data_IF_548920404532
#
_entry.id   IF_548920404532
#
_cell.length_a   1.000
_cell.length_b   1.000
_cell.length_c   1.000
_cell.angle_alpha   90.00
_cell.angle_beta   90.00
_cell.angle_gamma   90.00
#
_symmetry.space_group_name_H-M   'P 1'
#
loop_
_entity.id
_entity.type
_entity.pdbx_description
1 polymer ?
#
# COMPACT_ATOMS: atom_id res chain seq x y z
N UNK A 1 -8.46 -12.94 5.92
CA UNK A 1 -8.16 -14.27 6.99
C UNK A 1 -6.68 -14.43 7.20
N UNK A 2 -6.54 -14.75 8.24
CA UNK A 2 -5.33 -14.65 8.90
C UNK A 2 -4.47 -16.47 8.61
N UNK A 3 -3.29 -16.84 8.54
CA UNK A 3 -2.86 -18.05 8.20
C UNK A 3 -1.84 -17.91 10.01
N UNK A 4 -2.27 -18.82 10.67
CA UNK A 4 -1.56 -18.33 11.71
C UNK A 4 -0.76 -20.07 12.49
N UNK A 5 -0.14 -20.43 13.16
CA UNK A 5 0.08 -21.69 13.82
C UNK A 5 -0.46 -21.80 15.00
N UNK A 6 -1.55 -22.16 15.28
CA UNK A 6 -2.51 -22.47 16.78
C UNK A 6 -2.27 -23.39 17.44
N UNK A 7 -1.70 -23.90 18.79
CA UNK A 7 -1.57 -24.34 19.66
C UNK A 7 -2.74 -25.37 19.90
N UNK A 8 -2.46 -26.85 19.38
CA UNK A 8 -3.32 -28.01 18.80
C UNK A 8 -4.04 -28.31 20.81
N UNK A 9 -3.42 -27.71 21.47
CA UNK A 9 -3.80 -28.55 23.20
C UNK A 9 -4.77 -26.87 23.75
N UNK A 10 -4.93 -26.31 23.05
CA UNK A 10 -5.96 -25.20 23.45
C UNK A 10 -5.03 -23.53 23.67
N UNK A 11 -5.65 -22.67 24.02
CA UNK A 11 -4.77 -21.70 24.19
C UNK A 11 -5.72 -20.23 23.66
N UNK A 12 -4.97 -19.35 23.88
CA UNK A 12 -5.84 -17.85 23.90
C UNK A 12 -5.44 -17.19 22.42
N UNK A 13 -5.91 -16.66 21.98
CA UNK A 13 -5.76 -15.51 20.70
C UNK A 13 -6.46 -14.57 21.07
N UNK A 14 -5.30 -13.17 21.23
CA UNK A 14 -5.63 -11.91 21.56
C UNK A 14 -5.41 -11.21 20.09
N UNK A 15 -6.20 -10.29 19.64
CA UNK A 15 -6.30 -9.02 18.84
C UNK A 15 -6.30 -8.00 19.67
N UNK A 16 -5.55 -6.92 19.21
CA UNK A 16 -5.55 -5.82 19.88
C UNK A 16 -5.47 -5.22 18.12
N UNK A 17 -7.30 -3.91 18.75
CA UNK A 17 -7.44 -3.13 17.62
C UNK A 17 -7.46 -1.88 17.60
N UNK A 18 -7.95 -1.07 16.27
CA UNK A 18 -8.39 0.28 16.38
C UNK A 18 -9.91 0.61 16.11
N UNK A 19 -10.35 1.66 16.64
CA UNK A 19 -11.73 1.90 16.00
C UNK A 19 -11.75 2.35 14.41
N UNK A 20 -12.84 2.11 14.44
CA UNK A 20 -14.26 1.64 14.83
C UNK A 20 -14.63 0.40 14.51
N UNK A 21 -14.21 -0.55 15.82
CA UNK A 21 -15.09 -1.49 15.95
C UNK A 21 -16.09 -1.68 16.45
N UNK A 22 -18.03 -1.80 15.89
CA UNK A 22 -18.35 -2.39 16.71
C UNK A 22 -18.31 -3.51 17.46
N UNK A 23 -18.47 -4.99 16.40
CA UNK A 23 -18.77 -6.07 15.96
C UNK A 23 -17.09 -6.76 15.76
N UNK A 24 -16.80 -8.12 16.35
CA UNK A 24 -15.42 -8.55 15.98
C UNK A 24 -15.90 -9.94 16.21
N UNK A 25 -16.03 -11.17 14.82
CA UNK A 25 -16.40 -12.58 15.39
C UNK A 25 -14.82 -12.94 14.72
N UNK A 26 -14.72 -14.13 15.32
CA UNK A 26 -13.30 -15.23 14.96
C UNK A 26 -13.87 -16.28 14.76
N UNK A 27 -13.75 -16.81 13.62
CA UNK A 27 -13.44 -18.48 13.41
C UNK A 27 -12.07 -18.77 13.08
N UNK A 28 -12.38 -20.46 13.43
CA UNK A 28 -10.63 -20.73 13.44
C UNK A 28 -10.96 -21.97 12.22
N UNK A 29 -10.17 -22.72 11.31
CA UNK A 29 -10.99 -23.60 10.77
C UNK A 29 -12.05 -23.41 10.50
N UNK A 30 -12.99 -22.63 9.82
CA UNK A 30 -14.56 -22.89 9.76
C UNK A 30 -15.97 -22.51 11.05
N UNK A 31 -14.81 -22.69 11.78
CA UNK A 31 -15.66 -22.99 13.04
C UNK A 31 -15.85 -21.33 13.99
N UNK A 32 -16.71 -21.01 14.12
CA UNK A 32 -16.63 -19.51 15.08
C UNK A 32 -16.37 -19.85 16.47
N UNK A 33 -15.66 -19.04 17.03
CA UNK A 33 -15.48 -19.14 18.56
C UNK A 33 -15.45 -18.23 19.37
N UNK A 34 -16.07 -18.59 20.53
CA UNK A 34 -16.48 -17.60 21.72
C UNK A 34 -15.62 -16.25 21.91
N UNK A 35 -15.80 -15.47 21.72
CA UNK A 35 -14.93 -13.99 22.14
C UNK A 35 -15.32 -12.72 22.86
N UNK A 36 -14.66 -12.40 24.01
CA UNK A 36 -14.28 -11.29 24.88
C UNK A 36 -13.77 -10.19 25.05
N UNK A 37 -14.52 -8.94 24.91
CA UNK A 37 -13.89 -7.63 24.40
C UNK A 37 -13.63 -7.25 25.88
N UNK A 38 -12.34 -7.26 26.13
CA UNK A 38 -12.30 -6.97 27.97
C UNK A 38 -12.20 -6.10 28.42
N UNK A 39 -11.56 -4.70 27.52
CA UNK A 39 -11.87 -3.11 27.01
C UNK A 39 -12.01 -2.50 25.61
N UNK A 40 -11.96 -1.29 25.65
CA UNK A 40 -11.53 -0.94 24.02
C UNK A 40 -10.19 -1.44 23.41
N UNK A 41 -10.32 -1.54 21.95
CA UNK A 41 -9.43 -1.64 21.33
C UNK A 41 -8.99 -3.44 21.54
N UNK A 42 -9.00 -4.21 22.25
CA UNK A 42 -8.62 -5.27 22.77
C UNK A 42 -9.99 -6.72 22.34
N UNK A 43 -10.06 -7.65 22.11
CA UNK A 43 -10.48 -8.76 21.59
C UNK A 43 -9.79 -10.45 21.97
N UNK A 44 -10.39 -10.89 22.78
CA UNK A 44 -9.69 -12.57 23.36
C UNK A 44 -10.64 -13.54 23.51
N UNK A 45 -10.14 -14.53 22.30
CA UNK A 45 -10.76 -15.63 21.75
C UNK A 45 -9.91 -17.01 22.87
N UNK A 46 -10.98 -17.60 23.31
CA UNK A 46 -10.59 -19.01 23.40
C UNK A 46 -9.86 -20.25 22.49
N UNK A 47 -9.07 -20.94 22.16
CA UNK A 47 -8.60 -21.72 21.65
C UNK A 47 -9.17 -23.07 22.22
N UNK A 48 -10.42 -23.55 22.18
CA UNK A 48 -10.55 -25.02 22.68
C UNK A 48 -9.63 -25.92 21.95
N UNK A 49 -9.03 -27.82 22.76
CA UNK A 49 -8.46 -28.21 22.24
C UNK A 49 -8.87 -29.14 20.83
N UNK A 50 -7.63 -29.05 19.94
CA UNK A 50 -8.46 -29.76 18.45
C UNK A 50 -9.23 -29.03 17.86
N UNK A 51 -9.03 -27.76 18.09
CA UNK A 51 -9.93 -26.67 17.27
C UNK A 51 -8.82 -26.21 15.85
N UNK A 52 -7.20 -25.95 16.33
CA UNK A 52 -6.58 -26.00 15.81
C UNK A 52 -5.75 -27.22 15.23
N UNK A 53 -5.75 -27.78 14.18
CA UNK A 53 -5.07 -29.09 14.06
C UNK A 53 -4.20 -29.68 13.05
N UNK A 54 -4.72 -28.35 12.06
CA UNK A 54 -4.03 -28.53 10.44
C UNK A 54 -2.13 -27.44 10.95
N UNK A 55 -1.30 -28.03 10.11
CA UNK A 55 -0.19 -27.01 10.19
C UNK A 55 0.30 -25.91 10.10
N UNK A 56 -0.76 -25.06 9.78
CA UNK A 56 -1.55 -23.47 9.54
C UNK A 56 -3.03 -23.38 9.63
N UNK A 57 -3.23 -23.14 10.74
CA UNK A 57 -4.70 -22.79 10.82
C UNK A 57 -5.16 -21.59 10.15
N UNK A 58 -6.02 -21.58 9.71
CA UNK A 58 -7.16 -20.66 9.08
C UNK A 58 -8.08 -19.78 10.00
N UNK A 59 -7.44 -18.25 10.32
CA UNK A 59 -8.04 -17.35 11.26
C UNK A 59 -9.10 -16.48 9.90
N UNK A 60 -10.05 -16.63 10.59
CA UNK A 60 -11.05 -15.45 9.99
C UNK A 60 -11.66 -14.69 10.89
N UNK A 61 -11.41 -13.34 10.77
CA UNK A 61 -11.68 -12.53 11.21
C UNK A 61 -12.50 -11.27 10.34
N UNK A 62 -13.64 -11.13 11.00
CA UNK A 62 -14.91 -10.49 10.88
C UNK A 62 -14.89 -9.73 11.30
N UNK A 63 -15.15 -8.09 10.98
CA UNK A 63 -15.09 -6.66 11.96
C UNK A 63 -16.54 -6.81 10.80
N UNK A 64 -17.65 -6.03 11.78
CA UNK A 64 -18.77 -5.35 11.15
C UNK A 64 -18.87 -3.80 12.52
N UNK A 65 -19.76 -3.12 11.65
CA UNK A 65 -19.87 -1.70 11.81
C UNK A 65 -20.45 -0.66 10.98
N UNK A 66 -20.40 0.32 11.07
CA UNK A 66 -20.40 1.51 10.32
C UNK A 66 -19.12 1.83 9.79
N UNK A 67 -18.52 1.97 8.84
CA UNK A 67 -17.25 2.33 8.49
C UNK A 67 -16.94 3.50 8.62
N UNK A 68 -15.71 3.75 8.63
CA UNK A 68 -14.75 5.46 8.48
C UNK A 68 -14.27 5.86 7.61
N UNK A 69 -13.76 6.95 7.30
CA UNK A 69 -13.04 7.46 6.16
C UNK A 69 -11.38 6.75 6.56
N UNK A 70 -10.36 6.10 6.16
CA UNK A 70 -9.34 5.55 6.60
C UNK A 70 -8.62 6.57 7.11
N UNK A 71 -8.30 7.82 6.65
CA UNK A 71 -7.69 8.77 6.91
C UNK A 71 -7.63 8.99 8.16
N UNK A 72 -8.91 8.47 9.06
CA UNK A 72 -9.35 9.34 10.59
C UNK A 72 -9.00 7.93 10.88
N UNK A 73 -8.60 6.70 10.43
CA UNK A 73 -7.94 5.74 12.14
C UNK A 73 -6.76 5.97 11.67
N UNK A 74 -5.76 6.07 10.69
CA UNK A 74 -4.36 6.20 11.34
C UNK A 74 -3.72 7.43 11.77
N UNK A 75 -4.92 8.44 12.15
CA UNK A 75 -4.10 9.40 12.73
C UNK A 75 -4.61 9.89 13.72
N UNK A 76 -3.84 10.23 14.86
CA UNK A 76 -3.95 11.24 15.66
C UNK A 76 -2.62 11.95 16.16
N UNK A 77 -2.49 12.29 14.53
CA UNK A 77 -1.07 13.79 14.18
C UNK A 77 -1.78 14.64 13.53
N UNK A 78 -1.91 16.08 14.19
CA UNK A 78 -2.49 17.31 13.46
C UNK A 78 -1.31 17.67 12.55
N UNK A 79 -0.85 16.48 11.94
CA UNK A 79 0.52 17.10 10.90
C UNK A 79 0.30 16.64 9.81
N UNK A 80 0.66 17.23 8.92
CA UNK A 80 1.00 16.58 7.70
C UNK A 80 2.02 15.71 7.18
N UNK A 81 1.69 14.66 6.25
CA UNK A 81 2.72 13.61 6.24
C UNK A 81 3.45 14.22 5.73
N UNK A 82 5.33 14.16 5.74
CA UNK A 82 6.02 14.18 5.30
C UNK A 82 6.00 12.85 4.03
N UNK A 83 6.15 13.23 2.55
CA UNK A 83 6.55 13.18 1.24
C UNK A 83 8.22 11.98 1.22
N UNK A 84 8.31 11.72 1.86
CA UNK A 84 9.88 10.95 2.20
C UNK A 84 10.69 12.00 2.89
N UNK A 85 11.98 12.10 2.21
CA UNK A 85 12.88 13.71 2.63
C UNK A 85 12.76 14.89 1.03
N UNK A 86 11.77 14.82 0.67
CA UNK A 86 11.45 15.90 -0.69
C UNK A 86 11.42 17.33 0.10
N UNK A 87 10.80 17.20 1.17
CA UNK A 87 10.44 18.13 1.68
C UNK A 87 8.98 19.09 1.58
N UNK A 88 8.21 18.19 0.89
CA UNK A 88 6.96 18.44 0.50
C UNK A 88 5.96 17.68 1.48
N UNK A 89 4.64 17.97 1.57
CA UNK A 89 3.76 17.01 2.84
C UNK A 89 2.88 16.34 1.91
N UNK A 90 1.21 16.27 2.50
CA UNK A 90 0.25 15.63 2.19
C UNK A 90 -0.43 16.41 3.18
N UNK A 91 -1.80 16.23 3.11
CA UNK A 91 -2.41 16.93 4.19
C UNK A 91 -2.86 15.76 4.84
N UNK A 92 -3.19 15.52 6.45
CA UNK A 92 -3.16 14.64 7.85
C UNK A 92 -4.23 13.26 6.73
N UNK A 93 -5.66 14.37 6.54
CA UNK A 93 -6.42 14.07 5.82
C UNK A 93 -6.18 13.06 4.67
N UNK A 94 -5.27 13.38 3.85
CA UNK A 94 -5.04 12.61 2.55
C UNK A 94 -3.75 11.59 2.82
N UNK A 95 -3.91 10.28 1.59
CA UNK A 95 -2.80 9.59 1.87
C UNK A 95 -2.61 9.35 0.35
N UNK A 96 -1.62 8.16 -0.30
CA UNK A 96 -1.33 7.63 -1.03
C UNK A 96 -0.55 6.01 -1.01
N UNK A 97 -1.39 5.36 -1.27
CA UNK A 97 -0.65 3.93 -1.52
C UNK A 97 -0.59 3.63 -2.75
N UNK A 98 0.65 2.83 -3.75
CA UNK A 98 1.11 2.78 -4.77
C UNK A 98 1.38 1.16 -4.23
N UNK A 99 1.13 0.29 -5.15
CA UNK A 99 1.26 -0.90 -5.50
C UNK A 99 1.59 -1.15 -6.69
N UNK A 100 2.92 -2.17 -7.05
CA UNK A 100 3.43 -2.84 -8.30
C UNK A 100 3.98 -3.86 -8.15
N UNK A 101 3.81 -4.45 -9.39
CA UNK A 101 4.14 -5.80 -9.80
C UNK A 101 4.33 -6.14 -10.96
N UNK A 102 5.69 -6.37 -11.84
CA UNK A 102 6.17 -7.42 -13.11
C UNK A 102 5.48 -8.48 -13.37
N UNK A 103 5.64 -8.79 -14.60
CA UNK A 103 4.74 -9.97 -15.19
C UNK A 103 4.74 -11.44 -14.24
N UNK A 104 5.85 -11.59 -13.55
CA UNK A 104 5.94 -13.23 -12.94
C UNK A 104 4.94 -12.72 -11.65
N UNK A 105 5.43 -11.46 -11.06
CA UNK A 105 5.02 -10.97 -9.78
C UNK A 105 3.24 -10.99 -9.39
N UNK A 106 2.80 -10.41 -10.13
CA UNK A 106 1.30 -10.29 -10.67
C UNK A 106 0.85 -8.91 -11.15
N UNK A 107 1.37 -8.25 -12.57
CA UNK A 107 1.19 -8.09 -13.78
C UNK A 107 -0.08 -6.58 -13.23
N UNK A 108 0.56 -6.02 -12.21
CA UNK A 108 -0.50 -5.18 -12.09
C UNK A 108 0.02 -3.74 -11.38
N UNK A 109 -0.50 -2.37 -11.78
CA UNK A 109 -0.06 -0.97 -11.40
C UNK A 109 -1.19 -0.21 -10.37
N UNK A 110 -1.23 -0.06 -9.81
CA UNK A 110 -2.46 0.22 -8.65
C UNK A 110 -1.58 2.04 -7.76
N UNK A 111 -2.73 2.76 -7.70
CA UNK A 111 -2.40 3.87 -7.09
C UNK A 111 -3.40 4.31 -6.43
N UNK A 112 -3.63 4.21 -5.43
CA UNK A 112 -5.11 5.01 -4.26
C UNK A 112 -4.61 6.08 -4.12
N UNK A 113 -5.53 6.79 -4.46
CA UNK A 113 -5.77 8.12 -3.65
C UNK A 113 -6.32 8.65 -2.63
N UNK A 114 -6.53 8.97 -1.36
CA UNK A 114 -7.54 8.55 -0.57
C UNK A 114 -8.50 6.96 -0.33
N UNK A 115 -8.18 6.15 -0.83
CA UNK A 115 -8.28 4.49 -1.21
C UNK A 115 -9.26 4.46 -2.13
N UNK A 116 -9.18 5.75 -3.35
CA UNK A 116 -9.33 5.34 -4.44
C UNK A 116 -8.39 5.11 -5.59
N UNK A 117 -8.73 3.80 -6.00
CA UNK A 117 -7.25 3.62 -7.32
C UNK A 117 -7.73 4.25 -8.36
N UNK A 118 -6.91 5.04 -8.89
CA UNK A 118 -6.59 6.00 -10.18
C UNK A 118 -5.73 5.91 -10.81
N UNK A 119 -5.08 4.66 -11.32
CA UNK A 119 -4.36 4.15 -11.95
C UNK A 119 -4.81 3.54 -13.21
N UNK A 120 -4.47 4.03 -14.34
CA UNK A 120 -4.86 2.89 -15.34
C UNK A 120 -4.39 1.56 -15.74
N UNK A 121 -3.23 1.02 -15.10
CA UNK A 121 -3.31 -0.37 -14.68
C UNK A 121 -3.29 -1.09 -16.39
N UNK A 122 -2.89 0.21 -17.22
CA UNK A 122 -1.56 -0.46 -18.34
C UNK A 122 0.04 -0.95 -17.92
N UNK A 123 0.36 -1.38 -19.02
CA UNK A 123 2.07 -2.27 -18.79
C UNK A 123 2.85 -0.93 -19.05
N UNK A 124 3.59 -1.09 -18.49
CA UNK A 124 4.70 0.31 -18.51
C UNK A 124 4.47 0.94 -17.08
N UNK A 125 5.19 2.24 -17.04
CA UNK A 125 5.02 3.04 -16.14
C UNK A 125 3.32 3.57 -16.30
N UNK A 126 2.54 3.39 -14.97
CA UNK A 126 1.36 4.23 -14.81
C UNK A 126 1.60 5.24 -13.44
N UNK A 127 1.76 6.73 -13.68
CA UNK A 127 1.84 8.00 -12.89
C UNK A 127 0.11 8.59 -12.41
N UNK A 128 0.59 8.92 -11.37
CA UNK A 128 -0.54 10.14 -10.93
C UNK A 128 0.23 11.12 -10.41
N UNK A 129 -0.42 12.47 -10.78
CA UNK A 129 -0.02 13.48 -9.76
C UNK A 129 -1.07 14.00 -9.31
N UNK A 130 -0.49 14.82 -7.70
CA UNK A 130 -1.39 15.52 -6.64
C UNK A 130 -0.91 16.46 -6.43
N UNK A 131 -1.85 17.39 -6.44
CA UNK A 131 -1.43 18.79 -5.68
C UNK A 131 -0.74 18.19 -4.19
N UNK A 132 -0.51 19.42 -3.47
CA UNK A 132 -0.17 19.91 -2.33
C UNK A 132 -1.53 19.40 -1.63
N UNK A 133 -1.97 20.04 -2.12
CA UNK A 133 -3.32 19.57 -1.08
C UNK A 133 -4.59 18.22 -1.29
N UNK A 134 -3.66 17.45 -1.79
CA UNK A 134 -3.56 15.95 -1.50
C UNK A 134 -4.92 15.44 -2.42
N UNK A 135 -4.96 16.87 -3.74
CA UNK A 135 -6.26 16.72 -5.15
C UNK A 135 -5.52 16.17 -6.59
N UNK A 136 -6.20 14.76 -7.09
CA UNK A 136 -5.85 14.59 -7.94
C UNK A 136 -6.08 15.32 -9.74
N UNK A 137 -4.31 15.69 -10.12
CA UNK A 137 -4.73 16.45 -11.37
C UNK A 137 -4.47 15.89 -12.24
N UNK A 138 -3.79 14.56 -12.16
CA UNK A 138 -3.81 13.81 -13.69
C UNK A 138 -3.71 12.42 -13.58
N UNK A 139 -4.02 11.18 -13.83
CA UNK A 139 -3.79 10.24 -14.20
C UNK A 139 -3.04 9.60 -15.67
N UNK A 140 -1.81 8.77 -16.22
CA UNK A 140 -1.52 8.45 -17.10
C UNK A 140 -0.41 7.43 -17.16
N UNK A 141 -0.66 6.49 -18.27
CA UNK A 141 0.23 5.21 -18.49
C UNK A 141 1.41 5.60 -19.36
N UNK A 142 2.65 4.91 -19.46
CA UNK A 142 3.27 5.06 -20.56
C UNK A 142 4.10 3.69 -20.70
N UNK A 143 3.45 3.15 -21.89
CA UNK A 143 4.14 1.65 -22.11
C UNK A 143 5.37 1.62 -22.93
N UNK A 144 6.23 2.15 -21.41
CA UNK A 144 8.31 2.20 -22.12
C UNK A 144 8.69 1.08 -22.57
N UNK A 145 7.77 0.03 -22.67
CA UNK A 145 8.39 -1.62 -23.18
C UNK A 145 7.99 -1.84 -24.43
N UNK A 146 6.71 -1.04 -25.30
CA UNK A 146 6.00 -1.64 -26.46
C UNK A 146 6.39 -0.30 -27.38
N UNK A 147 6.07 0.70 -26.84
CA UNK A 147 6.10 2.10 -27.34
C UNK A 147 7.72 3.14 -27.33
N UNK A 148 7.70 2.76 -28.77
CA UNK A 148 9.09 3.85 -28.94
C UNK A 148 9.00 5.32 -28.33
N UNK A 149 7.60 5.75 -28.76
CA UNK A 149 7.72 7.10 -28.49
C UNK A 149 7.13 7.24 -26.78
N UNK A 150 6.50 6.44 -25.77
CA UNK A 150 6.09 6.27 -24.80
C UNK A 150 7.67 7.39 -23.47
N UNK A 151 8.75 6.72 -24.36
CA UNK A 151 10.03 7.52 -22.79
C UNK A 151 9.74 8.95 -23.08
N UNK A 152 9.81 9.40 -24.03
CA UNK A 152 10.05 11.11 -24.61
C UNK A 152 8.18 11.86 -23.60
N UNK A 153 7.73 10.86 -24.07
CA UNK A 153 6.13 11.47 -23.41
C UNK A 153 6.05 11.49 -22.05
N UNK A 154 6.85 10.16 -20.90
CA UNK A 154 6.67 10.26 -20.03
C UNK A 154 7.40 11.59 -19.23
N UNK A 155 8.70 11.54 -19.89
CA UNK A 155 9.82 12.37 -19.56
C UNK A 155 9.01 13.89 -19.62
N UNK A 156 8.60 14.19 -20.59
CA UNK A 156 7.50 15.60 -20.75
C UNK A 156 6.60 15.75 -19.86
N UNK A 157 5.32 14.27 -19.52
CA UNK A 157 4.52 14.42 -19.04
C UNK A 157 4.66 14.69 -17.09
N UNK A 158 6.24 14.47 -17.07
CA UNK A 158 6.73 14.15 -15.55
C UNK A 158 7.25 16.28 -15.41
N UNK A 159 7.86 16.21 -16.28
CA UNK A 159 8.61 17.99 -16.34
C UNK A 159 7.31 19.02 -16.75
N UNK A 160 6.53 18.81 -16.44
CA UNK A 160 5.53 19.62 -17.12
C UNK A 160 4.56 20.63 -15.63
N UNK A 161 4.95 19.64 -14.67
CA UNK A 161 4.33 20.23 -13.28
C UNK A 161 5.55 21.06 -12.33
N UNK A 162 4.72 21.64 -12.00
CA UNK A 162 5.61 22.82 -11.00
C UNK A 162 6.19 22.21 -9.90
N UNK A 163 6.98 22.63 -8.99
CA UNK A 163 7.93 22.30 -7.75
C UNK A 163 6.57 22.34 -6.54
N UNK A 164 7.19 21.00 -6.06
CA UNK A 164 5.80 20.97 -4.75
C UNK A 164 4.92 19.96 -4.97
N UNK A 165 4.66 19.29 -6.61
CA UNK A 165 3.54 18.42 -6.78
C UNK A 165 3.81 17.34 -6.97
N UNK A 166 3.19 16.41 -5.99
CA UNK A 166 3.24 15.17 -5.54
C UNK A 166 3.21 13.84 -6.91
N UNK A 167 3.81 13.39 -7.06
CA UNK A 167 3.78 12.31 -8.09
C UNK A 167 4.14 10.74 -7.97
N UNK A 168 3.41 9.85 -8.04
CA UNK A 168 3.03 8.61 -7.58
C UNK A 168 3.15 7.63 -9.06
N UNK A 169 4.38 6.64 -8.84
CA UNK A 169 4.06 5.87 -10.02
C UNK A 169 4.65 4.24 -9.52
N UNK A 170 3.89 3.68 -10.47
CA UNK A 170 3.81 2.27 -10.06
C UNK A 170 3.87 1.49 -11.58
N UNK A 171 4.89 0.82 -11.94
CA UNK A 171 5.38 -0.71 -12.96
C UNK A 171 4.59 -1.56 -12.84
N UNK A 172 3.43 -2.36 -14.39
CA UNK A 172 2.34 -2.96 -14.74
C UNK A 172 3.51 -3.97 -15.89
N UNK A 173 4.00 -5.09 -15.58
CA UNK A 173 4.39 -5.95 -16.55
C UNK A 173 5.90 -5.21 -16.71
N UNK A 174 6.01 -4.63 -17.22
CA UNK A 174 7.32 -4.23 -17.99
C UNK A 174 7.94 -2.77 -18.15
N UNK A 175 8.32 -1.87 -18.25
CA UNK A 175 9.12 -0.49 -17.73
C UNK A 175 10.49 -0.19 -18.69
N UNK A 176 11.52 -1.32 -18.47
CA UNK A 176 12.84 -0.65 -18.95
C UNK A 176 13.32 -0.75 -20.54
N UNK A 177 12.92 -1.43 -20.81
CA UNK A 177 13.62 -2.29 -22.31
C UNK A 177 13.45 -0.81 -23.28
N UNK A 178 12.42 -0.07 -23.29
CA UNK A 178 12.54 1.29 -23.82
C UNK A 178 12.92 2.84 -23.19
N UNK A 179 12.80 2.66 -21.62
CA UNK A 179 13.64 3.53 -21.01
C UNK A 179 14.42 4.08 -21.32
N UNK A 180 14.75 5.35 -21.65
CA UNK A 180 15.63 6.30 -21.99
C UNK A 180 16.28 7.52 -20.64
N UNK A 181 17.28 7.74 -20.98
CA UNK A 181 18.05 8.08 -19.90
C UNK A 181 17.40 9.52 -19.33
N UNK A 182 16.44 10.60 -20.67
CA UNK A 182 15.95 11.82 -20.07
C UNK A 182 14.62 11.29 -19.25
N UNK A 183 13.96 10.34 -19.58
CA UNK A 183 12.83 9.66 -18.74
C UNK A 183 13.14 9.49 -17.25
N UNK A 184 14.53 8.97 -16.94
CA UNK A 184 15.21 8.77 -16.00
C UNK A 184 15.90 9.74 -14.98
N UNK A 185 16.15 10.40 -15.66
CA UNK A 185 16.39 12.12 -15.57
C UNK A 185 14.91 12.96 -14.94
N UNK A 186 14.42 12.51 -15.65
CA UNK A 186 12.86 13.09 -15.01
C UNK A 186 12.24 12.75 -13.90
N UNK A 187 12.80 11.36 -13.89
CA UNK A 187 12.14 10.60 -12.75
C UNK A 187 12.58 11.00 -11.20
N UNK A 188 13.96 11.35 -12.01
CA UNK A 188 14.83 11.85 -10.71
C UNK A 188 14.63 12.83 -10.31
N UNK A 189 14.27 14.03 -10.43
CA UNK A 189 13.66 14.92 -10.07
C UNK A 189 12.31 15.41 -9.25
N UNK A 190 11.65 14.55 -9.31
CA UNK A 190 10.82 13.88 -8.59
C UNK A 190 11.75 13.01 -6.87
N UNK A 191 12.96 12.88 -7.32
CA UNK A 191 13.32 12.32 -5.87
C UNK A 191 13.46 10.81 -6.12
N UNK A 192 13.18 9.94 -7.39
CA UNK A 192 13.24 8.40 -7.55
C UNK A 192 14.88 8.70 -7.85
N UNK A 193 14.93 7.38 -6.89
CA UNK A 193 16.89 7.10 -7.48
C UNK A 193 16.94 6.27 -8.46
N UNK A 194 15.92 5.25 -8.38
CA UNK A 194 16.03 3.68 -8.84
C UNK A 194 16.13 3.74 -10.49
N UNK A 195 16.79 3.21 -11.27
CA UNK A 195 16.74 3.72 -12.71
C UNK A 195 16.83 1.60 -13.11
N UNK A 196 15.38 1.22 -13.83
CA UNK A 196 14.87 0.37 -14.05
C UNK A 196 15.39 0.12 -15.44
N UNK A 197 16.47 0.80 -16.55
CA UNK A 197 16.88 0.21 -17.42
C UNK A 197 18.17 -0.85 -17.40
N UNK A 198 17.64 -2.10 -18.40
CA UNK A 198 18.64 -3.08 -18.16
C UNK A 198 17.74 -3.97 -17.02
N UNK A 199 16.98 -3.56 -15.77
CA UNK A 199 16.14 -4.37 -15.00
C UNK A 199 14.75 -4.50 -15.50
N UNK A 200 14.99 -5.28 -16.37
CA UNK A 200 12.96 -6.54 -17.37
C UNK A 200 12.43 -6.57 -16.15
N UNK A 201 11.74 -6.27 -16.42
CA UNK A 201 10.22 -6.90 -15.57
C UNK A 201 10.28 -6.55 -13.87
N UNK A 202 10.99 -5.88 -13.38
CA UNK A 202 11.01 -5.22 -12.10
C UNK A 202 9.52 -4.41 -11.70
N UNK A 203 9.39 -4.99 -10.60
CA UNK A 203 8.10 -3.78 -9.84
C UNK A 203 8.97 -2.59 -9.38
N UNK A 204 8.17 -1.60 -9.41
CA UNK A 204 8.69 -0.33 -9.09
C UNK A 204 7.80 0.35 -8.33
N UNK A 205 7.60 0.80 -7.29
CA UNK A 205 6.14 1.66 -6.56
C UNK A 205 7.26 3.14 -5.62
N UNK A 206 6.31 4.15 -6.46
CA UNK A 206 7.26 5.22 -5.23
C UNK A 206 5.95 6.73 -5.38
N UNK A 207 6.25 7.09 -4.31
CA UNK A 207 5.71 8.83 -4.18
C UNK A 207 6.96 9.82 -4.07
N UNK A 208 6.99 10.25 -4.57
CA UNK A 208 7.59 11.35 -4.49
C UNK A 208 7.25 13.10 -4.49
N UNK A 209 7.64 13.91 -5.38
CA UNK A 209 7.51 15.34 -5.17
C UNK A 209 8.32 16.28 -6.07
N UNK A 210 7.81 16.93 -7.41
CA UNK A 210 8.77 17.79 -7.87
C UNK A 210 9.70 18.47 -7.60
N UNK A 211 11.03 18.74 -8.20
CA UNK A 211 11.96 19.08 -7.42
C UNK A 211 12.78 19.19 -5.86
N UNK A 212 12.56 17.66 -6.07
CA UNK A 212 13.13 16.46 -4.58
C UNK A 212 14.44 16.42 -5.45
N UNK A 213 15.62 16.11 -4.70
CA UNK A 213 16.91 15.36 -5.02
C UNK A 213 16.61 13.68 -5.24
N UNK A 214 17.28 13.24 -6.30
CA UNK A 214 17.19 11.84 -6.18
C UNK A 214 17.77 10.91 -4.79
N UNK A 215 16.54 9.95 -4.39
CA UNK A 215 16.74 9.50 -3.49
C UNK A 215 16.04 9.96 -2.15
N UNK A 216 15.29 10.96 -2.42
CA UNK A 216 14.02 11.42 -1.41
C UNK A 216 12.96 11.10 -1.28
N UNK A 217 12.44 10.50 -2.60
CA UNK A 217 11.03 9.60 -2.61
C UNK A 217 11.21 8.22 -1.66
N UNK A 218 9.94 8.53 -1.07
CA UNK A 218 9.43 6.90 -0.86
C UNK A 218 9.47 6.31 -1.93
N UNK A 219 10.14 4.94 -2.05
CA UNK A 219 10.67 4.28 -3.16
C UNK A 219 10.95 2.77 -2.87
N UNK A 220 10.33 1.72 -3.83
CA UNK A 220 10.72 0.33 -3.23
C UNK A 220 10.79 -0.42 -4.78
N UNK A 221 11.97 -1.15 -5.24
CA UNK A 221 11.80 -1.98 -6.36
C UNK A 221 12.32 -3.50 -6.22
N UNK A 222 11.87 -4.68 -6.56
CA UNK A 222 11.93 -5.87 -6.57
C UNK A 222 11.68 -6.74 -8.36
N UNK A 223 12.18 -7.49 -8.52
CA UNK A 223 12.22 -8.42 -9.31
C UNK A 223 11.32 -9.85 -9.18
N UNK A 224 10.93 -10.28 -8.01
CA UNK A 224 10.47 -11.33 -7.40
C UNK A 224 9.40 -11.44 -6.77
N UNK A 225 8.74 -10.04 -6.25
CA UNK A 225 7.61 -9.90 -5.35
C UNK A 225 7.41 -8.67 -6.13
N UNK A 226 5.79 -8.37 -5.43
CA UNK A 226 5.24 -7.12 -5.37
C UNK A 226 5.67 -5.99 -4.30
N UNK A 227 5.72 -4.81 -4.76
CA UNK A 227 6.37 -3.82 -4.31
C UNK A 227 5.24 -3.10 -3.72
N UNK A 228 5.64 -1.86 -2.57
CA UNK A 228 4.55 -1.11 -2.29
C UNK A 228 5.60 0.09 -1.72
N UNK A 229 4.91 1.26 -2.05
CA UNK A 229 5.52 2.41 -1.46
C UNK A 229 3.62 3.41 -0.70
N UNK A 230 3.60 4.00 0.59
CA UNK A 230 2.90 4.75 0.86
C UNK A 230 3.30 5.82 1.51
N UNK A 231 2.22 6.99 1.22
CA UNK A 231 2.78 8.15 2.35
C UNK A 231 1.64 8.30 3.05
N UNK A 232 1.22 9.15 4.50
CA UNK A 232 -0.12 8.33 4.66
C UNK A 232 -0.36 7.40 5.24
N UNK A 233 -1.96 7.09 5.30
CA UNK A 233 -2.12 5.82 5.98
C UNK A 233 -2.24 4.59 5.04
N UNK A 234 -1.44 3.24 5.17
CA UNK A 234 -0.86 2.78 4.47
C UNK A 234 -2.39 1.83 3.91
N UNK A 235 -3.43 2.46 3.60
CA UNK A 235 -4.80 1.39 3.26
C UNK A 235 -5.17 1.92 1.80
N UNK A 236 -5.41 0.77 0.96
CA UNK A 236 -6.11 1.10 -0.19
C UNK A 236 -7.53 1.49 -0.40
N UNK A 237 -8.47 1.10 0.60
CA UNK A 237 -9.38 1.63 0.71
C UNK A 237 -10.38 2.47 1.37
N UNK A 238 -11.07 3.61 0.79
CA UNK A 238 -11.35 4.61 0.96
C UNK A 238 -12.09 4.81 2.58
N UNK A 239 -12.82 3.15 3.06
CA UNK A 239 -13.31 3.33 4.02
C UNK A 239 -12.68 2.25 4.96
N UNK A 240 -13.36 2.20 6.24
CA UNK A 240 -12.24 1.08 7.19
C UNK A 240 -13.36 0.63 8.13
N UNK A 241 -13.53 -0.36 8.58
CA UNK A 241 -14.23 -1.09 9.84
C UNK A 241 -13.39 -0.69 10.89
N UNK A 242 -12.12 -0.62 11.34
CA UNK A 242 -11.08 -0.73 12.27
C UNK A 242 -10.00 -1.45 11.74
N UNK A 243 -8.89 -1.55 12.83
CA UNK A 243 -7.23 -1.63 12.08
C UNK A 243 -7.36 -2.49 13.44
N UNK A 244 -6.40 -3.84 12.47
CA UNK A 244 -5.54 -4.61 13.32
C UNK A 244 -4.35 -4.40 13.43
N UNK A 245 -3.93 -4.30 14.91
CA UNK A 245 -2.56 -3.64 15.61
C UNK A 245 -1.41 -4.81 15.53
N UNK A 246 -2.39 -6.48 16.78
CA UNK A 246 -1.44 -6.71 17.45
C UNK A 246 -2.26 -7.97 16.97
N UNK A 247 -1.88 -9.48 16.92
CA UNK A 247 -2.08 -10.77 17.28
C UNK A 247 -1.31 -11.56 17.96
N UNK A 248 -1.58 -12.31 19.15
CA UNK A 248 -0.97 -12.40 20.53
C UNK A 248 -1.42 -13.82 20.37
N UNK A 249 -0.47 -14.80 20.11
CA UNK A 249 -1.10 -16.64 20.50
C UNK A 249 -0.14 -16.62 21.87
N UNK A 250 -1.25 -17.64 22.54
CA UNK A 250 -0.97 -17.57 23.98
C UNK A 250 -1.56 -19.29 24.44
N UNK A 251 -0.39 -20.75 24.42
CA UNK A 251 -1.02 -22.13 24.81
C UNK A 251 -1.13 -21.88 26.03
N UNK A 252 -2.03 -22.64 26.79
CA UNK A 252 -2.84 -23.28 27.86
C UNK A 252 -1.31 -24.13 28.15
N UNK A 253 -1.19 -23.71 29.07
CA UNK A 253 -0.63 -24.81 29.96
C UNK A 253 -1.14 -25.56 30.77
#
# INVERSE_FOLDING_TARGET
VLLLDLPEQGGELTLDWVAPVQEITIAVNGRELDSRTPGAGQTVVSIPPCVATDPVDRVEVRIRGEPMTAGQIASPAAEDWPVGTTGATLPAASWVVVRSAGEETGDFAHIFVNGQDVAQNGRGYNLVAISPAGALLASAVFDTSGDDAASGALAGWLEQWPPGTILAGAVADEASLKLSEEAVAALQRAGVSTDLRGRLRWGHAFVGAVGAEPGAAVETSDLLHPVAAAVGSPVDGAEVFGGLRSVTIRQSN
#
